data_IF_513637494653
#
_entry.id   IF_513637494653
#
_cell.length_a   1.000
_cell.length_b   1.000
_cell.length_c   1.000
_cell.angle_alpha   90.00
_cell.angle_beta   90.00
_cell.angle_gamma   90.00
#
_symmetry.space_group_name_H-M   'P 1'
#
loop_
_entity.id
_entity.type
_entity.pdbx_description
1 polymer ?
#
# COMPACT_ATOMS: atom_id res chain seq x y z
N UNK A 1 -31.73 -19.56 -51.10
CA UNK A 1 -29.94 -19.37 -50.43
C UNK A 1 -29.88 -19.78 -49.30
N UNK A 2 -28.87 -20.13 -48.49
CA UNK A 2 -28.81 -20.45 -47.57
C UNK A 2 -27.53 -20.64 -46.81
N UNK A 3 -26.70 -19.71 -47.74
CA UNK A 3 -24.81 -19.68 -47.25
C UNK A 3 -24.86 -18.18 -48.01
N UNK A 4 -23.46 -17.10 -47.43
CA UNK A 4 -23.44 -15.61 -48.65
C UNK A 4 -22.53 -16.27 -49.67
N UNK A 5 -21.81 -17.80 -49.87
CA UNK A 5 -21.07 -17.93 -51.48
C UNK A 5 -22.67 -17.95 -52.47
N UNK A 6 -23.39 -18.01 -52.12
CA UNK A 6 -24.71 -18.04 -52.91
C UNK A 6 -25.35 -16.85 -53.65
N UNK A 7 -24.78 -15.85 -52.93
CA UNK A 7 -25.00 -14.71 -53.39
C UNK A 7 -24.16 -13.96 -54.64
N UNK A 8 -23.55 -14.67 -54.92
CA UNK A 8 -22.67 -14.48 -56.04
C UNK A 8 -23.71 -14.42 -57.44
N UNK A 9 -23.64 -13.06 -57.96
CA UNK A 9 -24.76 -12.72 -59.31
C UNK A 9 -25.63 -12.68 -59.13
N UNK A 10 -26.23 -12.25 -57.79
CA UNK A 10 -27.31 -11.80 -57.13
C UNK A 10 -27.42 -10.29 -56.75
N UNK A 11 -28.74 -9.34 -57.13
CA UNK A 11 -28.74 -8.26 -56.64
C UNK A 11 -29.19 -8.02 -54.74
N UNK A 12 -28.35 -7.26 -54.57
CA UNK A 12 -28.53 -7.22 -52.93
C UNK A 12 -28.50 -5.52 -52.62
N UNK A 13 -29.78 -5.59 -52.25
CA UNK A 13 -30.10 -4.47 -51.68
C UNK A 13 -29.02 -3.77 -50.31
N UNK A 14 -28.63 -2.56 -50.40
CA UNK A 14 -28.13 -2.06 -49.31
C UNK A 14 -28.79 -0.84 -48.83
N UNK A 15 -27.81 -0.13 -47.69
CA UNK A 15 -28.27 1.31 -47.30
C UNK A 15 -27.78 2.23 -48.76
N UNK A 16 -27.71 3.71 -48.29
CA UNK A 16 -26.63 4.67 -49.59
C UNK A 16 -25.37 4.63 -49.47
N UNK A 17 -25.08 4.73 -50.56
CA UNK A 17 -23.18 4.44 -51.30
C UNK A 17 -22.41 5.28 -49.85
N UNK A 18 -21.29 4.89 -49.42
CA UNK A 18 -20.34 5.50 -48.50
C UNK A 18 -21.34 5.27 -47.07
N UNK A 19 -22.86 4.58 -46.57
CA UNK A 19 -22.85 4.27 -45.12
C UNK A 19 -22.29 3.47 -44.80
N UNK A 20 -21.92 2.83 -43.52
CA UNK A 20 -21.10 2.56 -43.13
C UNK A 20 -21.94 0.76 -42.67
N UNK A 21 -22.81 0.45 -43.20
CA UNK A 21 -23.91 -0.92 -43.99
C UNK A 21 -22.99 -0.90 -45.31
N UNK A 22 -23.08 -0.10 -46.32
CA UNK A 22 -22.74 -0.03 -47.82
C UNK A 22 -21.23 -0.66 -47.37
N UNK A 23 -19.93 0.41 -46.66
CA UNK A 23 -18.84 -0.38 -46.57
C UNK A 23 -18.78 -1.78 -46.35
N UNK A 24 -19.43 -2.29 -45.19
CA UNK A 24 -19.35 -2.98 -44.43
C UNK A 24 -19.82 -4.31 -45.10
N UNK A 25 -20.84 -4.21 -46.20
CA UNK A 25 -21.60 -5.29 -47.11
C UNK A 25 -20.17 -5.47 -48.20
N UNK A 26 -19.41 -4.47 -48.56
CA UNK A 26 -17.94 -4.78 -49.76
C UNK A 26 -17.10 -5.23 -48.67
N UNK A 27 -16.99 -4.90 -47.20
CA UNK A 27 -15.66 -5.98 -47.10
C UNK A 27 -16.11 -7.07 -46.46
N UNK A 28 -17.63 -7.67 -46.74
CA UNK A 28 -17.85 -8.74 -46.94
C UNK A 28 -18.11 -9.94 -47.86
N UNK A 29 -18.25 -9.24 -48.98
CA UNK A 29 -18.26 -9.75 -50.37
C UNK A 29 -16.87 -9.77 -50.98
N UNK A 30 -15.85 -8.87 -50.14
CA UNK A 30 -14.18 -8.84 -50.87
C UNK A 30 -13.73 -10.34 -50.09
N UNK A 31 -14.40 -10.37 -48.61
CA UNK A 31 -14.11 -11.75 -48.05
C UNK A 31 -14.14 -13.01 -48.60
N UNK A 32 -15.61 -12.90 -49.10
CA UNK A 32 -16.04 -14.14 -49.98
C UNK A 32 -15.92 -14.09 -51.27
N UNK A 33 -15.41 -13.03 -51.86
CA UNK A 33 -14.86 -12.86 -52.97
C UNK A 33 -13.74 -13.43 -53.64
N UNK A 34 -13.58 -14.34 -54.61
CA UNK A 34 -12.23 -15.12 -55.16
C UNK A 34 -11.22 -14.83 -56.04
N UNK A 35 -11.95 -13.50 -56.68
CA UNK A 35 -10.74 -12.33 -57.70
C UNK A 35 -10.99 -11.13 -57.74
N UNK A 36 -9.77 -10.12 -57.66
CA UNK A 36 -9.82 -9.01 -57.50
C UNK A 36 -11.08 -8.05 -58.50
N UNK A 37 -11.20 -8.85 -60.05
CA UNK A 37 -11.59 -8.32 -61.24
C UNK A 37 -13.13 -8.82 -61.51
N UNK A 38 -13.64 -9.55 -60.75
CA UNK A 38 -15.93 -10.03 -60.49
C UNK A 38 -16.31 -9.65 -59.25
N UNK A 39 -17.08 -9.11 -60.31
CA UNK A 39 -18.16 -8.14 -59.35
C UNK A 39 -19.21 -9.40 -59.03
N UNK A 40 -18.91 -9.61 -57.53
CA UNK A 40 -19.23 -10.73 -56.71
C UNK A 40 -20.86 -10.68 -56.63
N UNK A 41 -21.72 -9.47 -56.74
CA UNK A 41 -23.12 -9.21 -56.38
C UNK A 41 -23.23 -8.30 -57.24
N UNK A 42 -24.63 -7.64 -57.71
CA UNK A 42 -24.89 -6.19 -57.95
C UNK A 42 -25.39 -5.75 -56.87
N UNK A 43 -25.13 -4.59 -56.33
CA UNK A 43 -25.31 -4.04 -55.15
C UNK A 43 -25.94 -2.37 -55.36
N UNK A 44 -27.54 -2.92 -55.20
CA UNK A 44 -28.23 -1.81 -54.90
C UNK A 44 -28.68 -0.89 -54.07
N UNK A 45 -28.36 0.42 -53.93
CA UNK A 45 -27.93 1.15 -52.96
C UNK A 45 -29.48 1.95 -52.63
N UNK A 46 -29.90 1.67 -51.38
CA UNK A 46 -31.73 2.24 -51.08
C UNK A 46 -31.90 2.73 -49.75
N UNK A 47 -32.78 3.51 -49.82
CA UNK A 47 -32.94 3.91 -48.09
C UNK A 47 -33.43 2.43 -47.57
N UNK A 48 -33.24 2.50 -45.64
CA UNK A 48 -33.43 1.35 -45.29
C UNK A 48 -35.20 0.63 -45.20
N UNK A 49 -35.90 1.83 -45.56
CA UNK A 49 -37.33 1.16 -45.74
C UNK A 49 -37.54 0.32 -47.20
N UNK A 50 -36.79 1.01 -48.10
CA UNK A 50 -36.77 1.09 -49.54
C UNK A 50 -35.79 -0.40 -49.97
N UNK A 51 -35.29 -0.82 -49.33
CA UNK A 51 -34.22 -1.59 -49.50
C UNK A 51 -35.13 -3.31 -48.80
N UNK A 52 -35.66 -3.13 -47.52
CA UNK A 52 -36.74 -4.46 -47.10
C UNK A 52 -37.80 -4.45 -48.58
N UNK A 53 -38.20 -3.50 -48.83
CA UNK A 53 -39.35 -2.92 -49.46
C UNK A 53 -39.20 -4.30 -50.72
N UNK A 54 -37.74 -3.24 -51.61
CA UNK A 54 -37.65 -4.04 -52.78
C UNK A 54 -37.33 -6.07 -52.69
N UNK A 55 -36.22 -6.28 -51.59
CA UNK A 55 -36.51 -7.50 -51.13
C UNK A 55 -37.98 -8.43 -51.13
N UNK A 56 -39.38 -7.70 -50.10
CA UNK A 56 -40.51 -8.40 -50.23
C UNK A 56 -40.79 -8.25 -51.38
N UNK A 57 -40.53 -7.17 -52.41
CA UNK A 57 -41.35 -7.73 -53.96
C UNK A 57 -40.69 -8.43 -54.86
N UNK A 58 -39.50 -8.68 -54.38
CA UNK A 58 -38.53 -9.29 -55.59
C UNK A 58 -37.99 -8.94 -56.51
N UNK A 59 -37.71 -7.11 -56.19
CA UNK A 59 -36.76 -6.40 -57.13
C UNK A 59 -35.63 -6.71 -56.80
N UNK A 60 -35.02 -7.78 -55.44
CA UNK A 60 -33.70 -7.78 -55.19
C UNK A 60 -33.72 -8.94 -54.77
N UNK A 61 -32.86 -10.08 -54.63
CA UNK A 61 -32.72 -11.20 -54.20
C UNK A 61 -32.23 -11.26 -52.95
N UNK A 62 -31.55 -10.29 -52.08
CA UNK A 62 -31.26 -9.97 -50.53
C UNK A 62 -31.05 -8.96 -50.26
N UNK A 63 -31.10 -8.32 -49.20
CA UNK A 63 -31.02 -7.28 -48.52
C UNK A 63 -30.35 -7.17 -47.27
N UNK A 64 -29.10 -6.34 -47.09
CA UNK A 64 -28.00 -6.07 -46.37
C UNK A 64 -28.33 -4.68 -45.22
N UNK A 65 -28.22 -5.08 -44.00
CA UNK A 65 -28.34 -4.24 -43.43
C UNK A 65 -28.03 -4.37 -41.81
N UNK A 66 -27.16 -3.21 -41.55
CA UNK A 66 -26.63 -3.59 -40.60
C UNK A 66 -27.50 -2.59 -39.44
N UNK A 67 -28.24 -3.49 -37.98
CA UNK A 67 -29.30 -2.83 -37.54
C UNK A 67 -29.10 -3.20 -36.20
N UNK A 68 -29.11 -2.60 -35.17
CA UNK A 68 -29.21 -2.73 -33.79
C UNK A 68 -30.50 -3.76 -33.57
N UNK A 69 -30.42 -4.97 -32.71
CA UNK A 69 -31.34 -5.94 -32.01
C UNK A 69 -32.47 -5.27 -31.51
N UNK A 70 -33.64 -4.36 -32.10
CA UNK A 70 -34.94 -4.25 -31.13
C UNK A 70 -36.11 -4.16 -32.02
N UNK A 71 -36.83 -2.65 -31.52
CA UNK A 71 -38.29 -2.72 -32.41
C UNK A 71 -38.32 -2.39 -33.89
N UNK A 72 -37.20 -1.47 -34.60
CA UNK A 72 -36.84 -1.16 -35.80
C UNK A 72 -36.04 -2.78 -36.17
N UNK A 73 -35.40 -3.11 -35.74
CA UNK A 73 -35.44 -4.36 -36.29
C UNK A 73 -36.43 -5.62 -36.89
N UNK A 74 -37.23 -6.01 -35.71
CA UNK A 74 -38.18 -6.65 -35.21
C UNK A 74 -39.67 -6.48 -35.96
N UNK A 75 -39.58 -4.97 -37.04
CA UNK A 75 -40.45 -4.61 -38.01
C UNK A 75 -39.70 -4.77 -39.57
N UNK A 76 -38.47 -4.17 -39.51
CA UNK A 76 -38.32 -4.17 -41.18
C UNK A 76 -37.41 -5.63 -41.57
N UNK A 77 -36.88 -6.27 -40.56
CA UNK A 77 -36.42 -7.77 -40.90
C UNK A 77 -37.49 -8.47 -40.69
N UNK A 78 -37.84 -8.61 -39.86
CA UNK A 78 -39.57 -9.49 -39.54
C UNK A 78 -40.28 -9.53 -40.65
N UNK A 79 -40.67 -8.48 -40.94
CA UNK A 79 -41.75 -8.52 -42.30
C UNK A 79 -40.83 -9.17 -43.60
N UNK A 80 -39.39 -9.02 -43.92
CA UNK A 80 -38.96 -9.58 -44.74
C UNK A 80 -38.53 -11.18 -44.54
N UNK A 81 -38.52 -11.69 -43.10
CA UNK A 81 -38.77 -13.18 -42.90
C UNK A 81 -40.35 -13.53 -42.92
N UNK A 82 -41.20 -13.14 -42.71
CA UNK A 82 -43.03 -12.92 -42.72
C UNK A 82 -42.87 -13.24 -44.23
N UNK A 83 -42.38 -12.97 -45.14
CA UNK A 83 -42.91 -12.78 -46.70
C UNK A 83 -41.56 -13.65 -47.89
N UNK A 84 -41.25 -14.67 -46.86
CA UNK A 84 -40.64 -16.01 -46.91
C UNK A 84 -38.59 -16.12 -47.22
N UNK A 85 -38.69 -14.59 -46.66
CA UNK A 85 -37.16 -14.22 -46.68
C UNK A 85 -36.31 -15.35 -45.61
N UNK A 86 -34.77 -15.52 -45.31
CA UNK A 86 -34.30 -16.33 -45.17
C UNK A 86 -32.84 -15.59 -44.17
N UNK A 87 -32.62 -15.62 -42.85
CA UNK A 87 -31.20 -14.79 -42.34
C UNK A 87 -30.39 -15.83 -42.74
N UNK A 88 -29.28 -14.90 -43.70
CA UNK A 88 -28.04 -15.69 -43.82
C UNK A 88 -26.83 -15.95 -43.09
N UNK A 89 -26.04 -17.06 -42.11
CA UNK A 89 -25.65 -16.92 -41.17
C UNK A 89 -23.74 -16.46 -41.69
N UNK A 90 -23.53 -15.38 -40.89
CA UNK A 90 -21.87 -15.19 -41.04
C UNK A 90 -20.77 -15.55 -40.32
N UNK A 91 -20.75 -17.01 -41.06
CA UNK A 91 -19.97 -18.24 -39.64
C UNK A 91 -18.35 -18.01 -39.97
N UNK A 92 -17.86 -16.95 -40.83
CA UNK A 92 -16.26 -16.71 -41.02
C UNK A 92 -15.47 -15.22 -40.49
N UNK A 93 -16.30 -14.94 -39.34
CA UNK A 93 -16.42 -13.48 -38.47
C UNK A 93 -15.18 -13.57 -38.06
N UNK A 94 -14.61 -14.57 -37.40
CA UNK A 94 -13.55 -14.67 -36.70
C UNK A 94 -12.12 -14.09 -38.19
N UNK A 95 -11.99 -14.61 -39.30
CA UNK A 95 -11.14 -14.37 -40.29
C UNK A 95 -11.54 -12.85 -40.65
N UNK A 96 -12.81 -12.70 -40.79
CA UNK A 96 -13.04 -11.49 -41.14
C UNK A 96 -12.48 -9.93 -40.22
N UNK A 97 -12.46 -10.69 -39.29
CA UNK A 97 -12.11 -9.22 -37.88
C UNK A 97 -10.65 -9.37 -38.19
N UNK A 98 -9.91 -10.09 -38.64
CA UNK A 98 -8.43 -10.44 -38.54
C UNK A 98 -7.99 -9.23 -39.79
N UNK A 99 -9.07 -8.79 -40.61
CA UNK A 99 -8.78 -7.85 -41.68
C UNK A 99 -9.51 -6.25 -41.22
N UNK A 100 -10.87 -6.36 -40.42
CA UNK A 100 -11.50 -5.10 -40.20
C UNK A 100 -11.63 -5.78 -38.74
N UNK A 101 -10.99 -5.28 -37.86
CA UNK A 101 -10.65 -5.31 -36.73
C UNK A 101 -12.00 -4.61 -36.20
N UNK A 102 -12.56 -3.67 -36.52
CA UNK A 102 -13.92 -3.44 -36.08
C UNK A 102 -15.25 -4.34 -35.78
N UNK A 103 -14.98 -5.12 -36.70
CA UNK A 103 -15.87 -6.12 -36.09
C UNK A 103 -16.03 -6.99 -35.48
N UNK A 104 -16.96 -7.11 -34.71
CA UNK A 104 -17.21 -8.15 -33.34
C UNK A 104 -17.99 -9.60 -33.76
N UNK A 105 -17.71 -10.53 -33.56
CA UNK A 105 -18.91 -12.05 -33.53
C UNK A 105 -19.96 -11.41 -32.58
N UNK A 106 -21.61 -11.77 -33.01
CA UNK A 106 -22.71 -11.75 -32.53
C UNK A 106 -23.54 -12.82 -32.92
N UNK A 107 -24.29 -13.05 -32.05
CA UNK A 107 -25.75 -13.78 -32.60
C UNK A 107 -26.49 -13.23 -32.54
N UNK A 108 -27.52 -13.74 -33.41
CA UNK A 108 -28.98 -13.20 -33.49
C UNK A 108 -29.87 -14.63 -32.93
N UNK A 109 -30.48 -14.19 -31.68
CA UNK A 109 -31.27 -15.36 -31.10
C UNK A 109 -32.25 -16.03 -31.29
N UNK A 110 -32.45 -17.29 -31.00
CA UNK A 110 -33.93 -17.96 -31.85
C UNK A 110 -34.92 -17.21 -31.17
N UNK A 111 -36.15 -17.24 -32.38
CA UNK A 111 -37.39 -16.38 -31.72
C UNK A 111 -37.09 -14.41 -31.75
N UNK A 112 -35.89 -14.21 -31.93
CA UNK A 112 -35.64 -12.50 -31.67
C UNK A 112 -36.87 -11.70 -32.67
N UNK A 113 -37.36 -12.17 -33.66
CA UNK A 113 -37.89 -11.92 -35.06
C UNK A 113 -39.98 -12.09 -34.49
N UNK A 114 -39.88 -13.03 -34.00
CA UNK A 114 -41.65 -13.73 -33.95
C UNK A 114 -41.42 -14.56 -32.61
N UNK A 115 -41.54 -14.72 -31.63
CA UNK A 115 -42.12 -16.10 -30.54
C UNK A 115 -42.22 -17.30 -30.92
N UNK A 116 -43.62 -17.62 -31.49
CA UNK A 116 -44.07 -18.48 -32.51
C UNK A 116 -45.32 -18.38 -33.40
N UNK A 117 -44.83 -19.40 -34.09
CA UNK A 117 -43.11 -19.99 -34.06
C UNK A 117 -41.86 -19.47 -34.19
N UNK A 118 -40.92 -19.79 -33.45
CA UNK A 118 -39.92 -19.43 -33.54
C UNK A 118 -39.66 -18.88 -34.77
N UNK A 119 -39.36 -17.38 -34.52
CA UNK A 119 -37.86 -16.94 -36.08
C UNK A 119 -37.13 -15.68 -35.36
N UNK A 120 -35.96 -16.36 -35.80
CA UNK A 120 -35.49 -17.76 -36.36
C UNK A 120 -35.22 -18.65 -35.60
N UNK A 121 -35.85 -19.79 -36.15
CA UNK A 121 -35.38 -21.41 -35.58
C UNK A 121 -34.49 -21.49 -34.58
N UNK A 122 -33.38 -21.34 -34.94
CA UNK A 122 -32.51 -21.49 -33.94
C UNK A 122 -31.41 -19.95 -34.21
N UNK A 123 -30.51 -20.00 -33.04
CA UNK A 123 -29.67 -18.73 -33.18
C UNK A 123 -28.73 -18.79 -34.50
N UNK A 124 -28.81 -17.73 -34.89
CA UNK A 124 -27.75 -16.97 -36.11
C UNK A 124 -26.24 -17.00 -36.06
N UNK A 125 -25.06 -17.16 -36.28
CA UNK A 125 -23.99 -16.10 -35.36
C UNK A 125 -24.03 -15.11 -37.29
N UNK A 126 -23.27 -14.15 -36.75
CA UNK A 126 -23.33 -12.63 -37.27
C UNK A 126 -21.90 -12.16 -37.19
N UNK A 127 -22.26 -10.74 -37.43
CA UNK A 127 -21.32 -10.00 -37.36
C UNK A 127 -21.99 -9.02 -37.04
N UNK A 128 -21.00 -7.63 -35.63
CA UNK A 128 -21.63 -6.77 -35.15
C UNK A 128 -20.85 -5.00 -35.51
N UNK A 129 -21.04 -4.49 -35.33
CA UNK A 129 -20.56 -3.11 -34.98
C UNK A 129 -20.56 -2.22 -33.80
N UNK A 130 -19.69 -1.65 -33.12
CA UNK A 130 -19.77 -0.93 -31.97
C UNK A 130 -20.86 0.19 -32.53
N UNK A 131 -21.80 0.65 -32.47
CA UNK A 131 -22.19 2.15 -32.60
C UNK A 131 -21.46 3.14 -30.97
N UNK A 132 -20.62 4.16 -32.01
CA UNK A 132 -20.17 5.10 -30.81
C UNK A 132 -20.25 6.61 -31.28
N UNK A 133 -20.57 7.13 -30.04
CA UNK A 133 -21.17 8.64 -30.31
C UNK A 133 -19.83 9.46 -30.59
N UNK A 134 -19.83 10.55 -31.55
CA UNK A 134 -18.75 11.30 -32.14
C UNK A 134 -18.67 12.44 -31.67
N UNK A 135 -17.95 13.08 -31.30
CA UNK A 135 -17.79 14.49 -31.18
C UNK A 135 -16.31 15.22 -31.64
N UNK A 136 -16.60 16.15 -32.44
CA UNK A 136 -15.46 16.97 -32.59
C UNK A 136 -14.27 17.22 -31.86
N UNK A 137 -13.06 17.26 -32.26
CA UNK A 137 -11.80 17.58 -31.31
C UNK A 137 -11.98 18.89 -30.87
N UNK A 138 -12.17 19.75 -31.73
CA UNK A 138 -12.44 21.33 -31.04
C UNK A 138 -13.52 21.91 -30.14
N UNK A 139 -14.08 20.91 -30.16
CA UNK A 139 -15.61 20.99 -29.11
C UNK A 139 -15.20 21.32 -28.15
N UNK A 140 -15.97 22.17 -27.62
CA UNK A 140 -16.00 22.72 -25.77
C UNK A 140 -15.80 21.72 -25.20
N UNK A 141 -15.21 21.72 -24.23
CA UNK A 141 -14.80 20.59 -22.91
C UNK A 141 -16.28 20.29 -21.99
N UNK A 142 -16.59 21.62 -21.74
CA UNK A 142 -17.60 21.89 -20.88
C UNK A 142 -19.12 21.10 -21.43
N UNK A 143 -19.49 21.69 -22.37
CA UNK A 143 -20.28 21.29 -23.33
C UNK A 143 -20.12 20.03 -23.48
N UNK A 144 -19.48 19.11 -24.02
CA UNK A 144 -18.99 17.89 -24.16
C UNK A 144 -19.53 16.90 -22.90
N UNK A 145 -18.65 17.45 -21.22
CA UNK A 145 -18.55 17.02 -20.16
C UNK A 145 -20.46 17.22 -20.09
N UNK A 146 -21.25 18.41 -20.42
CA UNK A 146 -22.43 17.79 -19.79
C UNK A 146 -23.62 17.04 -20.57
N UNK A 147 -23.20 16.80 -22.46
CA UNK A 147 -23.67 16.31 -22.98
C UNK A 147 -23.68 14.41 -22.44
N UNK A 148 -22.37 14.42 -22.05
CA UNK A 148 -21.94 12.80 -21.44
C UNK A 148 -22.75 12.65 -20.20
N UNK A 149 -23.06 13.84 -19.09
CA UNK A 149 -23.51 13.77 -17.67
C UNK A 149 -24.91 13.60 -17.95
N UNK A 150 -25.51 14.54 -19.19
CA UNK A 150 -26.90 14.11 -19.44
C UNK A 150 -27.42 12.82 -19.97
N UNK A 151 -26.72 11.88 -20.80
CA UNK A 151 -26.73 10.72 -21.64
C UNK A 151 -26.56 9.58 -20.01
N UNK A 152 -25.83 9.79 -19.33
CA UNK A 152 -25.83 8.52 -18.21
C UNK A 152 -26.61 9.25 -17.02
N UNK A 153 -26.44 10.01 -17.07
CA UNK A 153 -27.60 10.46 -15.79
C UNK A 153 -28.97 10.59 -15.79
N UNK A 154 -29.37 10.79 -16.50
CA UNK A 154 -31.07 10.60 -17.82
C UNK A 154 -31.35 9.21 -18.32
N UNK A 155 -30.06 8.00 -18.18
CA UNK A 155 -30.04 6.97 -19.09
C UNK A 155 -31.59 6.27 -18.58
N UNK A 156 -32.13 6.38 -17.53
CA UNK A 156 -33.37 5.39 -17.27
C UNK A 156 -34.66 6.20 -18.55
N UNK A 157 -34.40 7.61 -18.77
CA UNK A 157 -35.90 8.19 -19.69
C UNK A 157 -35.11 7.69 -20.96
N UNK A 158 -33.94 7.97 -20.91
CA UNK A 158 -33.49 7.27 -22.30
C UNK A 158 -33.72 5.98 -22.72
N UNK A 159 -34.13 4.95 -21.73
CA UNK A 159 -34.63 3.23 -21.83
C UNK A 159 -35.79 3.37 -22.17
N UNK A 160 -36.65 4.15 -21.84
CA UNK A 160 -38.04 4.42 -21.85
C UNK A 160 -38.29 4.39 -23.17
N UNK A 161 -37.67 5.27 -23.62
CA UNK A 161 -38.18 6.29 -25.21
C UNK A 161 -37.12 5.20 -26.22
N UNK A 162 -36.25 4.49 -26.06
CA UNK A 162 -35.47 3.78 -26.75
C UNK A 162 -34.58 2.22 -25.69
N UNK A 163 -35.16 1.21 -25.77
CA UNK A 163 -34.65 -0.10 -24.89
C UNK A 163 -32.88 -0.38 -25.43
N UNK A 164 -32.47 -0.03 -26.24
CA UNK A 164 -31.36 -0.07 -26.66
C UNK A 164 -30.33 0.89 -26.15
N UNK A 165 -30.64 1.72 -25.18
CA UNK A 165 -30.06 2.48 -24.38
C UNK A 165 -29.18 1.89 -23.22
N UNK A 166 -30.12 0.55 -23.03
CA UNK A 166 -29.69 -0.12 -21.73
C UNK A 166 -28.04 -0.76 -22.07
N UNK A 167 -27.64 -0.70 -23.52
CA UNK A 167 -26.68 -0.97 -24.05
C UNK A 167 -25.50 -0.02 -23.48
N UNK A 168 -25.81 1.03 -23.38
CA UNK A 168 -24.89 2.55 -23.05
C UNK A 168 -23.82 2.03 -22.22
N UNK A 169 -22.60 2.08 -22.34
CA UNK A 169 -21.73 1.83 -21.35
C UNK A 169 -20.61 2.85 -21.63
N UNK A 170 -19.57 2.89 -20.78
CA UNK A 170 -17.97 3.37 -20.95
C UNK A 170 -17.48 2.46 -21.63
N UNK A 171 -16.15 3.25 -22.40
CA UNK A 171 -15.02 1.91 -23.23
C UNK A 171 -14.77 1.83 -21.90
N UNK A 172 -14.07 0.24 -21.76
CA UNK A 172 -13.32 -0.40 -21.15
C UNK A 172 -12.07 0.02 -20.91
N UNK A 173 -11.53 0.25 -22.00
CA UNK A 173 -10.31 0.14 -22.12
C UNK A 173 -10.26 1.49 -23.44
N UNK A 174 -10.04 2.50 -23.47
CA UNK A 174 -10.09 3.77 -23.84
C UNK A 174 -8.88 3.72 -24.55
N UNK A 175 -7.92 3.68 -24.74
CA UNK A 175 -6.70 3.33 -25.02
C UNK A 175 -6.40 2.41 -26.43
N UNK A 176 -8.00 0.80 -26.61
CA UNK A 176 -7.70 -0.07 -27.53
C UNK A 176 -8.55 0.67 -28.79
N UNK A 177 -9.20 1.94 -28.40
CA UNK A 177 -10.68 2.41 -29.13
C UNK A 177 -9.93 3.15 -30.13
N UNK A 178 -11.02 3.20 -31.62
CA UNK A 178 -10.24 3.64 -32.97
C UNK A 178 -10.24 5.49 -32.85
N UNK A 179 -10.98 5.73 -31.83
CA UNK A 179 -10.75 7.45 -31.66
C UNK A 179 -10.39 7.80 -30.25
N UNK A 180 -9.69 8.53 -29.80
CA UNK A 180 -9.48 8.77 -28.43
C UNK A 180 -10.50 9.86 -27.75
N UNK A 181 -10.78 9.50 -26.59
CA UNK A 181 -11.98 10.08 -25.92
C UNK A 181 -11.36 11.50 -25.67
N UNK A 182 -13.00 12.27 -26.00
CA UNK A 182 -12.90 13.69 -26.27
C UNK A 182 -12.51 13.94 -24.55
N UNK A 183 -12.01 15.48 -24.11
CA UNK A 183 -11.37 15.78 -22.84
C UNK A 183 -12.67 15.87 -21.93
N UNK A 184 -13.64 16.39 -22.57
CA UNK A 184 -15.13 16.63 -21.70
C UNK A 184 -15.54 15.16 -21.19
N UNK A 185 -15.60 14.17 -21.82
CA UNK A 185 -16.36 12.85 -21.85
C UNK A 185 -15.41 12.58 -20.77
N UNK A 186 -13.89 12.42 -21.02
CA UNK A 186 -12.88 11.89 -20.32
C UNK A 186 -13.14 12.11 -18.86
N UNK A 187 -12.90 13.61 -18.36
CA UNK A 187 -13.43 14.53 -17.35
C UNK A 187 -14.66 13.98 -16.43
N UNK A 188 -15.48 13.60 -17.19
CA UNK A 188 -17.13 13.13 -16.60
C UNK A 188 -16.61 11.36 -15.93
N UNK A 189 -16.02 10.90 -17.28
CA UNK A 189 -15.83 9.48 -16.70
C UNK A 189 -14.85 9.27 -15.27
N UNK A 190 -14.41 10.46 -15.29
CA UNK A 190 -13.12 10.18 -14.32
C UNK A 190 -13.53 10.99 -12.88
N UNK A 191 -14.66 11.72 -12.79
CA UNK A 191 -15.28 12.44 -11.55
C UNK A 191 -15.10 11.81 -10.32
N UNK A 192 -15.47 10.12 -10.51
CA UNK A 192 -15.21 9.54 -9.15
C UNK A 192 -14.28 8.79 -8.98
N UNK A 193 -13.34 9.22 -9.57
CA UNK A 193 -11.56 8.63 -9.44
C UNK A 193 -11.17 9.10 -8.35
N UNK A 194 -10.89 8.78 -7.48
CA UNK A 194 -10.02 9.51 -6.00
C UNK A 194 -8.79 10.48 -6.37
N UNK A 195 -8.85 11.83 -5.91
CA UNK A 195 -7.68 12.30 -6.65
C UNK A 195 -6.98 11.71 -5.23
N UNK A 196 -5.24 11.70 -5.78
CA UNK A 196 -4.22 11.02 -6.07
C UNK A 196 -3.82 10.96 -4.37
N UNK A 197 -3.98 11.93 -3.73
CA UNK A 197 -4.15 12.35 -2.13
C UNK A 197 -5.16 11.41 -1.18
N UNK A 198 -5.91 10.99 -1.47
CA UNK A 198 -7.09 10.08 -0.92
C UNK A 198 -6.71 8.60 -1.37
N UNK A 199 -6.03 8.41 -2.57
CA UNK A 199 -5.33 6.89 -3.16
C UNK A 199 -4.22 6.97 -1.76
N UNK A 200 -3.36 8.06 -1.85
CA UNK A 200 -2.36 7.84 -1.01
C UNK A 200 -2.60 8.05 0.35
N UNK A 201 -3.53 8.12 1.19
CA UNK A 201 -3.79 8.83 2.17
C UNK A 201 -3.33 8.03 3.48
N UNK A 202 -3.36 6.28 3.34
CA UNK A 202 -3.53 5.01 3.91
C UNK A 202 -1.65 5.08 4.61
N UNK A 203 -0.86 4.62 3.34
CA UNK A 203 0.29 4.39 3.03
C UNK A 203 1.35 5.38 3.58
N UNK A 204 1.17 7.13 3.48
CA UNK A 204 1.65 8.01 4.19
C UNK A 204 0.81 7.86 5.48
N UNK A 205 0.10 7.94 6.30
CA UNK A 205 -0.18 8.23 7.43
C UNK A 205 0.45 6.76 7.93
N UNK A 206 0.70 5.66 7.66
CA UNK A 206 1.08 4.44 8.00
C UNK A 206 2.98 4.93 7.91
N UNK A 207 3.34 5.80 7.22
CA UNK A 207 4.89 6.46 6.97
C UNK A 207 5.04 7.10 8.37
N UNK A 208 4.10 8.48 8.33
CA UNK A 208 4.30 8.85 9.66
C UNK A 208 4.09 8.22 11.15
N UNK A 209 3.52 7.18 10.78
CA UNK A 209 3.06 7.04 12.38
C UNK A 209 4.59 6.26 12.83
N UNK A 210 5.30 5.44 11.79
CA UNK A 210 6.47 4.89 11.61
C UNK A 210 7.59 5.73 12.22
N UNK A 211 7.62 6.69 11.13
CA UNK A 211 8.66 7.54 11.46
C UNK A 211 8.53 8.30 13.17
N UNK A 212 7.36 8.37 13.59
CA UNK A 212 7.18 9.06 15.49
C UNK A 212 7.60 7.57 16.15
N UNK A 213 7.52 6.56 15.40
CA UNK A 213 7.67 5.57 16.54
C UNK A 213 9.27 5.31 16.66
N UNK A 214 9.80 5.24 15.47
CA UNK A 214 11.27 5.32 15.78
C UNK A 214 12.09 6.70 16.11
N UNK A 215 11.19 7.69 16.09
CA UNK A 215 11.60 9.04 16.91
C UNK A 215 11.85 8.46 18.32
N UNK A 216 10.48 8.59 19.03
CA UNK A 216 10.19 8.14 20.01
C UNK A 216 11.57 7.14 20.49
N UNK A 217 11.44 5.71 19.92
CA UNK A 217 12.45 4.56 20.13
C UNK A 217 14.14 4.45 20.49
N UNK A 218 14.34 6.12 19.42
CA UNK A 218 15.78 6.84 18.97
C UNK A 218 16.17 7.64 20.77
N UNK A 219 15.16 8.38 20.95
CA UNK A 219 15.02 9.12 22.22
C UNK A 219 14.94 8.43 23.30
N UNK A 220 13.98 7.31 23.43
CA UNK A 220 14.14 6.43 24.98
C UNK A 220 15.54 5.50 24.90
N UNK A 221 15.90 5.20 23.79
CA UNK A 221 17.18 4.49 23.57
C UNK A 221 18.32 5.64 24.50
N UNK A 222 18.46 6.65 23.77
CA UNK A 222 19.34 7.65 24.34
C UNK A 222 19.29 8.43 25.88
N UNK A 223 18.61 8.35 26.57
CA UNK A 223 17.99 8.32 27.38
C UNK A 223 18.01 7.15 28.42
N UNK A 224 17.64 5.96 28.11
CA UNK A 224 18.38 4.19 28.66
C UNK A 224 19.68 4.53 29.12
N UNK A 225 20.60 5.10 27.58
CA UNK A 225 21.95 4.96 27.64
C UNK A 225 22.41 6.07 28.60
N UNK A 226 22.10 7.21 29.06
CA UNK A 226 22.08 8.27 29.88
C UNK A 226 22.10 7.72 31.38
N UNK A 227 21.02 7.20 31.91
CA UNK A 227 20.47 6.64 33.15
C UNK A 227 21.49 5.89 33.70
N UNK A 228 21.79 4.62 32.45
CA UNK A 228 22.47 3.72 32.73
C UNK A 228 23.64 4.22 33.29
N UNK A 229 24.26 5.31 32.68
CA UNK A 229 25.46 6.07 33.62
C UNK A 229 25.79 6.67 34.41
N UNK A 230 24.46 6.90 34.77
CA UNK A 230 24.48 7.99 36.25
C UNK A 230 24.23 6.65 37.24
N UNK A 231 23.62 5.53 37.16
CA UNK A 231 23.08 4.54 38.13
C UNK A 231 24.66 3.92 38.35
N UNK A 232 25.66 3.75 37.86
CA UNK A 232 27.00 2.72 37.98
C UNK A 232 27.51 3.95 38.56
N UNK A 233 27.57 5.24 38.41
CA UNK A 233 28.68 6.41 39.23
C UNK A 233 27.72 6.49 41.00
N UNK A 234 26.83 6.48 40.56
CA UNK A 234 25.82 6.53 42.03
C UNK A 234 26.12 5.10 42.87
N UNK A 235 25.87 3.50 42.14
CA UNK A 235 26.55 2.42 43.10
C UNK A 235 28.06 2.25 43.55
N UNK A 236 29.07 3.20 42.78
CA UNK A 236 30.70 3.43 43.07
C UNK A 236 30.22 4.41 44.54
N UNK A 237 29.64 5.06 44.64
CA UNK A 237 29.32 6.61 45.50
C UNK A 237 28.90 5.48 47.13
N UNK A 238 27.83 4.66 46.58
CA UNK A 238 27.59 3.68 47.49
C UNK A 238 28.51 2.68 48.76
N UNK A 239 29.01 2.28 47.16
CA UNK A 239 30.34 1.58 47.97
C UNK A 239 31.18 2.06 49.06
N UNK A 240 31.38 2.81 48.52
CA UNK A 240 32.50 3.86 49.18
C UNK A 240 31.87 4.19 50.74
N UNK A 241 30.72 5.01 50.64
CA UNK A 241 30.05 5.51 51.92
C UNK A 241 29.96 3.90 53.14
N UNK A 242 29.45 2.88 52.16
CA UNK A 242 29.61 1.89 53.18
C UNK A 242 30.98 1.62 53.75
N UNK A 243 32.00 1.49 52.86
CA UNK A 243 33.09 1.28 53.48
C UNK A 243 33.74 2.28 54.38
N UNK A 244 33.52 3.56 54.57
CA UNK A 244 33.45 4.49 55.76
C UNK A 244 32.86 4.35 56.76
N UNK A 245 31.53 3.98 56.68
CA UNK A 245 30.87 3.07 57.72
C UNK A 245 31.02 1.86 58.52
N UNK A 246 31.64 1.04 57.77
CA UNK A 246 33.12 -0.08 58.40
C UNK A 246 34.17 0.55 58.94
N UNK A 247 34.88 1.22 58.75
CA UNK A 247 36.08 1.95 58.92
C UNK A 247 35.82 2.73 60.74
N UNK A 248 34.81 3.35 60.69
CA UNK A 248 34.51 3.47 62.09
C UNK A 248 33.90 2.40 63.37
N UNK A 249 34.08 1.32 62.64
CA UNK A 249 33.20 0.14 63.91
C UNK A 249 34.93 -1.06 63.67
N UNK A 250 35.96 -0.55 63.44
CA UNK A 250 36.94 -1.25 62.92
C UNK A 250 38.00 -1.00 64.44
N UNK A 251 38.55 -2.16 64.90
CA UNK A 251 39.22 -2.35 66.21
C UNK A 251 41.24 -2.38 65.56
N UNK A 252 40.76 -3.27 64.76
CA UNK A 252 42.03 -4.21 64.58
C UNK A 252 43.17 -3.44 63.32
N UNK A 253 43.94 -3.10 63.56
CA UNK A 253 44.95 -2.87 62.10
C UNK A 253 45.09 -2.74 61.36
N UNK A 254 45.07 -4.41 60.82
CA UNK A 254 45.09 -5.56 59.84
C UNK A 254 43.58 -5.36 58.86
N UNK A 255 42.74 -5.02 59.66
CA UNK A 255 41.00 -5.21 58.91
C UNK A 255 40.95 -3.80 58.58
N UNK A 256 42.17 -2.58 58.90
CA UNK A 256 41.95 -1.01 58.70
C UNK A 256 42.57 -1.20 57.01
N UNK A 257 43.72 -2.15 56.39
CA UNK A 257 44.61 -2.38 55.54
C UNK A 257 43.46 -2.98 54.42
N UNK A 258 42.66 -3.69 54.82
CA UNK A 258 41.44 -4.58 54.09
C UNK A 258 40.82 -3.23 52.95
N UNK A 259 40.01 -2.38 53.87
CA UNK A 259 39.26 -1.26 53.34
C UNK A 259 40.42 -0.38 52.53
N UNK A 260 41.47 -0.12 52.95
CA UNK A 260 42.19 0.17 52.30
C UNK A 260 42.72 -0.15 50.49
N UNK A 261 42.34 -1.08 50.86
CA UNK A 261 42.85 -1.82 49.79
C UNK A 261 41.31 -1.87 48.62
N UNK A 262 40.58 -2.56 49.51
CA UNK A 262 38.83 -2.13 49.38
C UNK A 262 38.90 -0.65 48.31
N UNK A 263 39.35 0.50 48.93
CA UNK A 263 38.75 1.93 48.19
C UNK A 263 39.79 1.87 46.91
N UNK A 264 41.03 1.53 46.98
CA UNK A 264 41.79 1.58 45.74
C UNK A 264 41.32 0.58 44.31
N UNK A 265 40.50 0.24 44.72
CA UNK A 265 40.19 -0.93 43.97
C UNK A 265 38.98 -0.75 43.60
N UNK A 266 37.83 0.28 44.28
CA UNK A 266 36.55 0.81 43.59
C UNK A 266 37.40 1.85 42.81
N UNK A 267 38.31 2.91 42.99
CA UNK A 267 39.07 3.85 42.51
C UNK A 267 39.56 3.29 41.32
N UNK A 268 39.92 2.14 41.12
CA UNK A 268 40.45 1.46 39.70
C UNK A 268 39.16 1.40 39.00
N UNK A 269 38.48 1.02 39.44
CA UNK A 269 36.99 0.54 38.74
C UNK A 269 36.59 1.63 37.68
N UNK A 270 36.75 2.52 38.84
CA UNK A 270 36.28 3.96 38.39
C UNK A 270 36.77 4.59 37.38
N UNK A 271 38.12 4.60 37.67
CA UNK A 271 39.01 4.80 36.75
C UNK A 271 38.62 4.44 35.13
N UNK A 272 38.23 2.74 34.92
CA UNK A 272 38.37 2.00 34.28
C UNK A 272 36.97 2.70 33.54
N UNK A 273 36.01 2.57 34.12
CA UNK A 273 34.86 2.94 33.77
C UNK A 273 34.19 3.85 32.62
N UNK A 274 35.10 4.93 33.49
CA UNK A 274 35.52 6.49 32.92
C UNK A 274 36.05 6.53 31.31
N UNK A 275 37.16 5.58 31.36
CA UNK A 275 37.98 5.29 30.14
C UNK A 275 37.28 5.04 29.06
N UNK A 276 35.97 3.78 29.44
CA UNK A 276 35.15 3.30 28.37
C UNK A 276 33.71 4.09 28.65
N UNK A 277 33.93 5.16 28.94
CA UNK A 277 32.52 5.76 28.20
C UNK A 277 31.52 5.27 29.26
N UNK A 278 31.57 4.84 30.37
CA UNK A 278 30.56 3.63 31.23
C UNK A 278 29.65 4.85 31.75
N UNK A 279 31.18 5.85 32.50
CA UNK A 279 30.61 7.36 33.68
C UNK A 279 30.82 8.30 33.18
N UNK A 280 29.57 9.39 33.18
CA UNK A 280 30.25 10.59 32.35
C UNK A 280 31.39 11.40 33.39
N UNK A 281 32.08 12.31 32.63
CA UNK A 281 32.64 13.06 33.33
C UNK A 281 32.56 14.42 34.63
N UNK A 282 30.76 14.35 34.43
CA UNK A 282 30.01 14.74 35.16
C UNK A 282 29.82 14.29 36.53
N UNK A 283 29.41 13.20 36.12
CA UNK A 283 29.39 12.14 37.44
C UNK A 283 30.94 11.57 37.96
N UNK A 284 31.64 11.47 37.74
CA UNK A 284 33.51 11.50 37.86
C UNK A 284 33.70 12.88 38.88
N UNK A 285 33.06 14.12 38.43
CA UNK A 285 33.41 14.97 39.62
C UNK A 285 32.78 14.47 41.03
N UNK A 286 31.59 14.16 41.08
CA UNK A 286 31.17 14.03 42.13
C UNK A 286 31.40 12.77 42.94
N UNK A 287 32.36 11.98 42.64
CA UNK A 287 33.31 10.67 43.05
C UNK A 287 34.15 11.59 44.66
N UNK A 288 34.77 12.27 43.85
CA UNK A 288 35.93 13.41 44.87
C UNK A 288 35.39 13.13 46.00
N UNK A 289 34.34 13.91 46.84
CA UNK A 289 33.61 14.00 47.76
C UNK A 289 33.56 12.97 48.19
N UNK A 290 32.74 11.92 48.05
CA UNK A 290 33.29 10.35 49.09
C UNK A 290 34.07 9.92 49.65
N UNK A 291 35.41 10.03 48.13
CA UNK A 291 36.73 9.57 48.37
C UNK A 291 37.25 10.28 49.37
N UNK A 292 37.70 11.79 49.21
CA UNK A 292 38.34 12.68 50.25
C UNK A 292 37.59 12.11 51.90
N UNK A 293 36.34 12.08 52.12
CA UNK A 293 35.37 11.39 53.03
C UNK A 293 35.95 10.40 53.22
N UNK A 294 36.24 8.86 52.68
CA UNK A 294 36.99 7.74 52.75
C UNK A 294 38.20 7.86 53.23
N UNK A 295 38.91 8.41 52.80
CA UNK A 295 40.53 8.63 52.99
C UNK A 295 40.71 9.30 54.34
N UNK A 296 40.02 10.25 54.39
CA UNK A 296 40.44 11.58 55.68
C UNK A 296 39.62 10.55 56.85
N UNK A 297 38.55 9.45 56.67
CA UNK A 297 38.20 8.59 57.95
C UNK A 297 38.96 7.95 57.94
N UNK A 298 39.97 6.96 57.34
CA UNK A 298 40.95 5.85 57.27
C UNK A 298 42.01 6.50 58.37
N UNK A 299 42.76 7.67 57.70
CA UNK A 299 43.73 8.54 58.26
C UNK A 299 43.14 9.27 59.87
N UNK A 300 41.74 9.14 60.03
CA UNK A 300 41.87 9.21 61.14
C UNK A 300 41.63 8.20 61.84
N UNK A 301 41.15 7.17 61.52
CA UNK A 301 41.15 6.18 62.95
C UNK A 301 42.39 5.62 62.50
N UNK A 302 43.51 5.12 61.84
CA UNK A 302 44.53 4.64 61.70
C UNK A 302 45.35 5.91 62.91
N UNK A 303 45.41 7.08 62.97
CA UNK A 303 45.79 7.91 64.25
C UNK A 303 45.27 7.80 65.36
N UNK A 304 43.88 7.64 65.59
CA UNK A 304 43.31 6.87 66.68
C UNK A 304 43.94 5.23 67.34
N UNK A 305 43.90 4.74 66.42
CA UNK A 305 44.23 3.62 66.45
C UNK A 305 45.99 3.02 67.22
N UNK A 306 46.91 4.34 66.93
CA UNK A 306 48.40 4.38 67.16
C UNK A 306 48.47 4.75 68.32
N UNK A 307 47.36 5.94 68.76
CA UNK A 307 47.47 7.06 69.88
C UNK A 307 46.65 6.03 71.11
N UNK A 308 45.85 4.67 70.63
CA UNK A 308 45.52 3.68 71.71
C UNK A 308 47.05 2.73 71.87
N UNK A 309 47.45 2.06 71.30
CA UNK A 309 48.57 1.72 71.24
C UNK A 309 49.71 2.05 71.77
N UNK A 310 50.06 3.23 71.49
CA UNK A 310 51.06 4.06 72.58
C UNK A 310 50.47 3.97 74.20
N UNK A 311 48.84 4.13 73.99
CA UNK A 311 49.00 4.29 75.66
C UNK A 311 48.77 3.08 76.56
N UNK A 312 49.10 2.01 75.98
CA UNK A 312 49.02 0.58 76.60
C UNK A 312 50.24 0.26 76.37
N UNK A 313 51.34 0.75 76.38
CA UNK A 313 52.66 0.30 76.81
C UNK A 313 53.36 0.93 77.78
N UNK A 314 52.40 2.18 78.23
CA UNK A 314 52.91 3.00 79.68
C UNK A 314 52.63 2.80 80.79
N UNK A 315 51.83 1.26 81.17
CA UNK A 315 51.24 0.87 82.39
C UNK A 315 52.25 -0.51 82.83
N UNK A 316 53.07 0.03 83.22
CA UNK A 316 54.35 -1.37 84.13
C UNK A 316 55.32 -1.26 85.03
N UNK A 317 54.34 -0.90 86.40
CA UNK A 317 55.51 -0.64 87.31
C UNK A 317 56.59 -1.79 88.06
N UNK A 318 57.86 -1.41 87.36
CA UNK A 318 59.15 -2.17 87.79
C UNK A 318 59.24 -1.47 88.93
N UNK A 319 59.41 -2.10 90.20
CA UNK A 319 59.92 -1.65 91.62
C UNK A 319 61.22 -2.57 91.85
N UNK A 320 62.30 -1.75 91.58
CA UNK A 320 63.57 -1.68 92.19
C UNK A 320 64.12 -1.62 93.03
N UNK A 321 64.37 -2.22 94.42
CA UNK A 321 65.17 -2.42 95.14
C UNK A 321 66.10 -0.98 95.42
N UNK A 322 65.84 -0.73 96.85
CA UNK A 322 67.12 -0.67 97.51
C UNK A 322 66.84 -1.01 99.16
N UNK A 323 68.29 -1.24 99.25
CA UNK A 323 68.63 -1.89 100.39
C UNK A 323 70.20 -1.10 101.25
N UNK A 324 69.73 -0.95 102.36
CA UNK A 324 70.77 0.13 103.35
C UNK A 324 69.89 0.18 104.66
N UNK A 325 70.15 -0.76 106.10
CA UNK A 325 71.12 -1.39 106.35
C UNK A 325 71.32 -0.96 107.84
N UNK A 326 71.52 -2.04 108.78
CA UNK A 326 72.10 -1.79 110.04
C UNK A 326 71.24 -1.32 111.37
N UNK A 327 70.98 -2.63 112.40
CA UNK A 327 71.12 -2.56 113.70
C UNK A 327 70.55 -1.85 114.37
N UNK A 328 69.89 -1.95 115.41
CA UNK A 328 69.71 -3.34 116.31
C UNK A 328 69.56 -2.62 117.91
N UNK A 329 68.96 -2.85 118.43
CA UNK A 329 68.82 -3.17 119.99
C UNK A 329 67.10 -3.43 120.81
N UNK A 330 66.58 -5.09 120.77
CA UNK A 330 66.69 -5.21 122.01
C UNK A 330 65.44 -4.69 123.43
N UNK A 331 64.92 -5.81 123.76
CA UNK A 331 64.19 -5.40 125.39
C UNK A 331 63.33 -4.15 125.75
N UNK A 332 61.64 -5.07 125.73
CA UNK A 332 61.43 -5.99 127.10
C UNK A 332 60.02 -5.29 127.17
N UNK A 333 59.02 -6.24 127.67
CA UNK A 333 58.27 -5.80 128.71
C UNK A 333 57.34 -4.66 129.10
N UNK A 334 55.86 -4.30 129.50
CA UNK A 334 55.49 -5.24 130.41
C UNK A 334 53.85 -4.97 130.44
N UNK A 335 52.87 -5.87 130.45
CA UNK A 335 52.12 -6.14 130.98
C UNK A 335 51.41 -5.04 132.12
N UNK A 336 50.08 -4.58 132.18
CA UNK A 336 48.89 -5.31 132.20
C UNK A 336 47.50 -5.42 131.65
#
# INVERSE_FOLDING_TARGET
MQRVDQLRGRRIATLPEGSGTACSLECLLEHYGSAPDEEFAEIVYSDPNQAHSDFRNGRVDAAFHIIALGDVAKRCVGSSLQAGGRLLAIEQIEALRWEHPFLEPATIPKGFYRSHPPLPETDIPTAAVRAVLLARQGMDADIVYQITQTLYEQRNELITANCLAVHMSRPDKPEEMLFPLHRGARAYYNRDKPHILVTYADPVALGLSFTVLCVSGIWHLRLRLAQNRKDRADTYNLEILNLVDRVRKIKDPAELEEVRQGLFDIFRRVVEDVARERVSTESFQLFAFPWEMAIGAIRHRELTLANQNAGTQNNNPRKGTCKDGSAAHDEKETEP
#
